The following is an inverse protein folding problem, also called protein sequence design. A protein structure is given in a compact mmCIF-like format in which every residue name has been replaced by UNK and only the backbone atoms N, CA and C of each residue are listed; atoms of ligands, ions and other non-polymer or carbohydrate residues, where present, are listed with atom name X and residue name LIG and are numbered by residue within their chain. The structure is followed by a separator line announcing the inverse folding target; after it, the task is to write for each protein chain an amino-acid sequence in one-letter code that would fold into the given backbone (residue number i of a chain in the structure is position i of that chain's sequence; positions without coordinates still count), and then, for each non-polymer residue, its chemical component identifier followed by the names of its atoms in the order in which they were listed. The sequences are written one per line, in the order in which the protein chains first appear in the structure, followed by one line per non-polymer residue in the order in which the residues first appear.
data_IF_097045245234
#
_entry.id   IF_097045245234
#
_cell.length_a   1.000
_cell.length_b   1.000
_cell.length_c   1.000
_cell.angle_alpha   90.00
_cell.angle_beta   90.00
_cell.angle_gamma   90.00
#
_symmetry.space_group_name_H-M   'P 1'
#
loop_
_entity.id
_entity.type
_entity.pdbx_description
1 polymer ?
#
# COMPACT_ATOMS: atom_id res chain seq x y z
N UNK A 1 3.92 -12.72 -7.29
CA UNK A 1 4.28 -13.80 -6.10
C UNK A 1 3.95 -13.27 -5.20
N UNK A 2 3.21 -14.08 -4.42
CA UNK A 2 3.10 -13.91 -2.98
C UNK A 2 4.02 -14.14 -2.33
N UNK A 3 5.22 -13.07 -1.48
CA UNK A 3 6.32 -13.93 -0.75
C UNK A 3 5.81 -14.50 0.17
N UNK A 4 5.90 -15.69 0.47
CA UNK A 4 5.34 -16.63 1.45
C UNK A 4 6.23 -16.56 2.87
N UNK A 5 5.33 -16.03 3.98
CA UNK A 5 6.14 -15.47 5.18
C UNK A 5 7.03 -16.63 5.39
N UNK A 6 8.25 -16.21 6.54
CA UNK A 6 8.63 -17.59 7.06
C UNK A 6 7.82 -17.40 8.21
N UNK A 7 8.00 -19.37 8.86
CA UNK A 7 7.10 -19.98 9.92
C UNK A 7 7.41 -18.48 10.91
N UNK A 8 6.10 -18.73 11.83
CA UNK A 8 6.21 -17.83 13.09
C UNK A 8 7.64 -17.92 13.96
N UNK A 9 7.70 -19.49 14.01
CA UNK A 9 8.77 -20.41 15.38
C UNK A 9 10.04 -19.50 14.78
N UNK A 10 10.11 -19.45 13.55
CA UNK A 10 11.70 -18.80 12.81
C UNK A 10 12.30 -17.42 13.01
N UNK A 11 10.63 -17.04 13.30
CA UNK A 11 10.91 -15.13 13.13
C UNK A 11 10.41 -15.06 14.99
N UNK A 12 10.30 -16.11 15.98
CA UNK A 12 10.12 -15.58 17.13
C UNK A 12 11.35 -16.27 17.76
N UNK A 13 12.05 -17.07 17.40
CA UNK A 13 13.43 -17.32 17.40
C UNK A 13 14.76 -16.19 17.43
N UNK A 14 14.09 -15.71 16.11
CA UNK A 14 15.19 -14.85 15.64
C UNK A 14 14.83 -13.45 16.04
N UNK A 15 13.85 -12.55 16.15
CA UNK A 15 13.54 -10.93 16.58
C UNK A 15 12.84 -11.09 17.99
N UNK A 16 12.68 -9.84 18.58
CA UNK A 16 11.92 -9.78 19.76
C UNK A 16 10.85 -8.77 19.53
N UNK A 17 9.54 -8.35 19.47
CA UNK A 17 9.19 -7.37 18.77
C UNK A 17 9.52 -5.76 20.54
N UNK A 18 9.72 -4.87 19.87
CA UNK A 18 9.85 -3.62 20.48
C UNK A 18 8.92 -2.26 20.94
N UNK A 19 9.27 -1.69 21.72
CA UNK A 19 7.68 -0.79 21.59
C UNK A 19 8.01 0.34 21.51
N UNK A 20 8.96 0.46 20.18
CA UNK A 20 10.11 2.23 19.57
C UNK A 20 8.88 1.63 18.35
N UNK A 21 9.26 2.59 17.72
CA UNK A 21 9.29 2.83 16.43
C UNK A 21 10.05 1.83 15.26
N UNK A 22 11.20 0.77 15.93
CA UNK A 22 11.55 -0.06 14.81
C UNK A 22 10.59 -0.88 15.08
N UNK A 23 10.05 -1.69 16.28
CA UNK A 23 8.99 -2.34 15.70
C UNK A 23 9.82 -3.83 15.83
N UNK A 24 10.57 -4.10 15.50
CA UNK A 24 11.56 -5.46 15.79
C UNK A 24 12.81 -5.41 16.17
N UNK A 25 13.65 -6.05 16.89
CA UNK A 25 15.02 -6.03 17.43
C UNK A 25 15.36 -7.44 17.59
N UNK A 26 16.52 -8.06 17.16
CA UNK A 26 17.36 -8.78 16.99
C UNK A 26 17.34 -9.72 18.24
N UNK A 27 16.72 -11.10 18.32
CA UNK A 27 17.34 -11.69 19.72
C UNK A 27 19.07 -12.14 19.08
N UNK A 28 19.48 -12.83 20.12
CA UNK A 28 20.80 -13.63 19.97
C UNK A 28 20.45 -14.86 19.47
N UNK A 29 21.16 -15.25 18.14
CA UNK A 29 20.57 -16.02 17.10
C UNK A 29 21.63 -16.45 16.76
N UNK A 30 22.25 -17.81 17.24
CA UNK A 30 23.49 -18.55 16.40
C UNK A 30 23.06 -19.56 15.31
N UNK A 31 22.61 -18.37 13.78
CA UNK A 31 21.94 -19.29 12.53
C UNK A 31 23.53 -19.79 12.03
N UNK A 32 23.50 -20.99 12.68
CA UNK A 32 24.25 -22.15 11.90
C UNK A 32 25.63 -21.61 12.60
N UNK A 33 26.48 -22.67 12.94
CA UNK A 33 28.16 -23.15 14.03
C UNK A 33 28.59 -22.79 12.87
N UNK A 34 29.62 -21.39 12.92
CA UNK A 34 30.48 -21.16 11.75
C UNK A 34 30.25 -20.27 10.35
N UNK A 35 29.17 -19.22 10.11
CA UNK A 35 29.43 -18.48 9.10
C UNK A 35 28.91 -17.31 9.66
N UNK A 36 28.94 -16.17 10.81
CA UNK A 36 28.61 -15.02 11.25
C UNK A 36 30.00 -14.20 11.09
N UNK A 37 30.57 -13.72 10.25
CA UNK A 37 31.57 -12.68 10.81
C UNK A 37 31.32 -11.41 11.29
N UNK A 38 30.13 -11.19 10.90
CA UNK A 38 29.68 -9.96 11.93
C UNK A 38 28.44 -10.53 12.75
N UNK A 39 29.10 -10.55 14.01
CA UNK A 39 27.99 -10.77 15.34
C UNK A 39 27.03 -9.75 15.37
N UNK A 40 25.89 -10.06 14.57
CA UNK A 40 24.89 -9.39 15.17
C UNK A 40 24.05 -9.45 16.45
N UNK A 41 24.11 -8.62 17.79
CA UNK A 41 24.18 -8.89 18.92
C UNK A 41 22.51 -8.28 18.95
N UNK A 42 22.40 -8.89 20.03
CA UNK A 42 20.59 -8.66 21.20
C UNK A 42 20.40 -7.69 20.65
N UNK A 43 19.21 -6.92 20.57
CA UNK A 43 19.30 -5.86 20.54
C UNK A 43 19.73 -4.73 19.19
N UNK A 44 20.11 -4.90 18.04
CA UNK A 44 20.62 -4.28 17.51
C UNK A 44 19.01 -4.29 16.45
N UNK A 45 18.65 -3.43 15.56
CA UNK A 45 18.25 -2.96 14.77
C UNK A 45 17.65 -3.99 13.71
N UNK A 46 16.68 -4.21 12.56
CA UNK A 46 16.71 -5.28 11.84
C UNK A 46 16.41 -4.30 10.64
N UNK A 47 16.80 -4.70 9.67
CA UNK A 47 16.58 -4.94 8.14
C UNK A 47 17.53 -3.41 7.44
N UNK A 48 17.21 -3.53 5.90
CA UNK A 48 18.38 -2.71 5.42
C UNK A 48 17.30 -1.66 4.22
N UNK A 49 17.35 -0.31 4.30
CA UNK A 49 16.05 0.23 3.92
C UNK A 49 16.24 -0.04 2.55
N UNK A 50 15.59 0.17 1.42
CA UNK A 50 15.53 0.57 -0.19
C UNK A 50 15.94 1.72 -0.86
N UNK A 51 16.24 1.75 -1.50
CA UNK A 51 16.71 3.06 -1.47
C UNK A 51 15.69 4.66 -2.51
N UNK A 52 14.63 3.34 -3.43
CA UNK A 52 13.59 4.35 -3.61
C UNK A 52 12.43 4.29 -3.01
N UNK A 53 11.75 3.56 -1.69
CA UNK A 53 10.48 3.21 -0.87
C UNK A 53 10.25 3.84 0.27
N UNK A 54 11.68 3.92 0.83
CA UNK A 54 12.22 4.39 2.41
C UNK A 54 11.68 2.97 3.11
N UNK A 55 11.47 1.99 2.24
CA UNK A 55 10.76 0.60 3.31
C UNK A 55 11.65 -0.21 3.51
N UNK A 56 11.89 -0.57 4.90
CA UNK A 56 13.07 -1.56 5.18
C UNK A 56 12.37 -3.17 5.17
N UNK A 57 13.35 -3.75 4.53
CA UNK A 57 13.34 -5.59 4.10
C UNK A 57 14.14 -6.25 4.94
N UNK A 58 13.76 -6.97 5.44
CA UNK A 58 14.32 -7.91 5.91
C UNK A 58 14.77 -9.39 5.41
N UNK A 59 15.99 -9.98 5.45
CA UNK A 59 16.75 -10.78 4.57
C UNK A 59 16.20 -12.44 5.56
N UNK A 60 15.46 -13.20 5.60
CA UNK A 60 14.99 -14.13 6.64
C UNK A 60 15.54 -15.73 5.72
N UNK A 61 16.40 -15.89 6.56
CA UNK A 61 17.23 -17.29 6.47
C UNK A 61 16.66 -18.51 7.31
N UNK A 62 15.85 -19.56 6.85
CA UNK A 62 16.12 -20.81 7.60
C UNK A 62 15.76 -22.13 6.90
N UNK A 63 16.39 -23.32 7.69
CA UNK A 63 16.12 -24.82 7.46
C UNK A 63 14.77 -25.38 7.33
N UNK A 64 14.32 -25.86 5.97
CA UNK A 64 12.99 -26.57 6.31
C UNK A 64 13.72 -27.62 6.13
N UNK A 65 13.43 -28.64 7.18
CA UNK A 65 14.06 -29.88 6.76
C UNK A 65 15.87 -29.89 6.24
N UNK A 66 15.86 -30.35 5.33
CA UNK A 66 17.06 -30.36 4.71
C UNK A 66 17.29 -29.03 3.79
N UNK A 67 16.18 -28.70 3.31
CA UNK A 67 16.02 -27.57 2.22
C UNK A 67 16.54 -26.19 2.74
N UNK A 68 17.55 -25.51 2.80
CA UNK A 68 17.99 -23.59 2.47
C UNK A 68 17.05 -23.02 2.30
N UNK A 69 15.34 -21.98 3.14
CA UNK A 69 14.77 -21.15 2.44
C UNK A 69 15.52 -19.62 2.29
N UNK A 70 15.67 -19.17 1.64
CA UNK A 70 16.02 -17.91 2.02
C UNK A 70 14.89 -16.72 0.96
N UNK A 71 14.34 -15.71 2.39
CA UNK A 71 13.39 -14.55 1.28
C UNK A 71 13.93 -13.33 1.88
N UNK A 72 13.58 -12.08 1.16
CA UNK A 72 13.41 -10.87 1.18
C UNK A 72 11.70 -10.85 1.68
N UNK A 73 11.33 -9.73 2.43
CA UNK A 73 10.33 -9.44 2.98
C UNK A 73 10.00 -8.24 3.90
N UNK A 74 8.71 -7.34 3.78
CA UNK A 74 9.15 -5.83 4.27
C UNK A 74 9.15 -6.10 5.61
N UNK A 75 9.80 -5.20 6.87
CA UNK A 75 9.84 -5.53 8.14
C UNK A 75 8.25 -5.29 8.21
N UNK A 76 7.45 -4.76 8.07
CA UNK A 76 6.38 -4.38 8.86
C UNK A 76 5.67 -5.75 8.95
N UNK A 77 5.64 -6.36 7.72
CA UNK A 77 4.94 -7.50 7.01
C UNK A 77 5.31 -8.90 8.45
N UNK A 78 6.72 -8.92 8.64
CA UNK A 78 7.10 -9.21 10.07
C UNK A 78 6.46 -8.45 10.91
N UNK A 79 6.94 -7.65 11.63
CA UNK A 79 6.14 -6.81 12.67
C UNK A 79 4.57 -6.98 13.38
N UNK A 80 3.95 -7.44 12.07
CA UNK A 80 1.90 -7.43 11.93
C UNK A 80 1.48 -8.93 12.40
N UNK A 81 2.91 -9.62 11.50
CA UNK A 81 3.01 -11.02 11.51
C UNK A 81 3.02 -11.74 13.29
N UNK A 82 3.97 -11.52 13.52
CA UNK A 82 4.94 -11.48 14.87
C UNK A 82 3.33 -10.69 16.44
N UNK A 83 3.32 -9.49 16.21
CA UNK A 83 2.13 -8.98 17.00
C UNK A 83 0.71 -9.88 16.71
N UNK A 84 0.22 -9.66 15.70
CA UNK A 84 -1.67 -10.13 15.81
C UNK A 84 -1.56 -11.43 15.16
N UNK A 85 -0.51 -12.74 15.02
CA UNK A 85 -0.78 -13.13 14.58
C UNK A 85 -0.88 -13.67 13.09
N UNK A 86 -1.32 -14.87 12.50
CA UNK A 86 -1.67 -15.36 11.22
C UNK A 86 -2.91 -14.02 10.47
N UNK A 87 -2.16 -13.60 9.20
CA UNK A 87 -2.72 -12.78 8.30
C UNK A 87 -2.72 -12.90 6.80
N UNK A 88 -3.88 -12.81 6.33
CA UNK A 88 -3.95 -12.51 5.04
C UNK A 88 -2.97 -12.37 3.96
N UNK A 89 -2.14 -13.27 3.69
CA UNK A 89 -0.64 -12.61 3.18
C UNK A 89 -0.96 -11.86 1.38
N UNK A 90 -2.35 -11.92 1.07
CA UNK A 90 -2.51 -11.55 -0.08
C UNK A 90 -2.58 -9.75 0.12
N UNK A 91 -2.46 -9.58 1.31
CA UNK A 91 -3.02 -7.90 1.70
C UNK A 91 -1.36 -7.33 1.99
N UNK A 92 -1.47 -6.08 1.79
CA UNK A 92 -0.59 -4.76 1.85
C UNK A 92 -0.81 -4.55 3.35
N UNK A 93 0.34 -4.25 4.17
CA UNK A 93 0.38 -3.54 5.32
C UNK A 93 0.98 -2.25 5.00
N UNK A 94 -0.60 -1.56 5.80
CA UNK A 94 -0.17 -0.06 5.55
C UNK A 94 0.10 0.80 7.07
N UNK A 95 0.62 2.01 6.84
CA UNK A 95 1.27 2.42 8.09
C UNK A 95 0.35 3.64 8.40
N UNK A 96 -0.20 4.33 9.18
CA UNK A 96 -1.93 4.74 9.64
C UNK A 96 -1.12 6.11 9.29
N UNK A 97 0.11 6.36 9.77
CA UNK A 97 0.64 7.85 9.86
C UNK A 97 1.34 8.46 8.55
N UNK A 98 1.55 7.37 7.17
CA UNK A 98 2.16 7.28 6.60
C UNK A 98 3.76 7.23 6.14
N UNK A 99 3.96 6.85 7.77
CA UNK A 99 5.84 7.00 8.07
C UNK A 99 6.06 5.55 7.97
N UNK A 100 6.89 5.20 6.81
CA UNK A 100 7.51 4.07 6.37
C UNK A 100 8.69 3.44 7.83
N UNK A 101 9.20 4.56 8.25
CA UNK A 101 9.88 3.93 9.65
C UNK A 101 9.16 4.10 10.75
N UNK A 102 8.08 4.64 11.10
CA UNK A 102 7.60 4.34 12.09
C UNK A 102 6.74 2.90 12.38
N UNK A 103 7.63 1.92 12.84
CA UNK A 103 7.18 0.37 12.79
C UNK A 103 6.45 -0.05 13.68
N UNK A 104 5.78 0.65 14.88
CA UNK A 104 5.27 0.18 15.78
C UNK A 104 3.94 -0.67 15.64
N UNK A 105 3.50 -1.83 16.33
CA UNK A 105 2.52 -2.48 15.63
C UNK A 105 1.33 -2.20 15.78
N UNK A 106 0.59 -0.95 16.30
CA UNK A 106 -0.73 -0.54 16.49
C UNK A 106 -0.03 0.65 15.42
N UNK A 107 0.69 1.08 14.27
CA UNK A 107 0.56 1.65 13.50
C UNK A 107 0.34 1.09 12.17
N UNK A 108 0.45 -0.29 11.95
CA UNK A 108 0.38 -0.95 11.22
C UNK A 108 -1.43 -2.03 11.08
N UNK A 109 -1.49 -1.47 9.79
CA UNK A 109 -3.21 -2.08 9.53
C UNK A 109 -2.91 -3.08 7.85
N UNK A 110 -3.32 -3.73 8.31
CA UNK A 110 -3.95 -4.83 6.64
C UNK A 110 -4.76 -4.31 5.78
N UNK A 111 -4.36 -4.14 4.35
CA UNK A 111 -5.09 -3.10 3.30
C UNK A 111 -5.42 -4.15 1.99
N UNK A 112 -6.12 -4.16 1.52
CA UNK A 112 -6.26 -4.17 0.06
C UNK A 112 -5.54 -3.43 -0.63
N UNK A 113 -4.81 -3.44 -1.66
CA UNK A 113 -3.93 -2.97 -2.62
C UNK A 113 -5.00 -1.54 -3.36
N UNK A 114 -6.10 -1.78 -3.39
CA UNK A 114 -6.92 -0.49 -3.80
C UNK A 114 -7.15 0.23 -2.56
N UNK A 115 -7.49 -0.34 -1.17
CA UNK A 115 -7.45 0.56 -0.45
C UNK A 115 -6.26 1.73 -0.33
N UNK A 116 -5.34 0.53 0.20
CA UNK A 116 -3.69 1.35 0.21
C UNK A 116 -3.73 2.25 -1.02
N UNK A 117 -3.79 2.22 -2.00
CA UNK A 117 -3.76 3.27 -3.25
C UNK A 117 -4.69 4.61 -3.16
N UNK A 118 -5.76 4.18 -2.79
CA UNK A 118 -7.08 4.89 -2.17
C UNK A 118 -6.15 6.18 -1.17
N UNK A 119 -5.95 5.60 -0.30
CA UNK A 119 -5.34 6.18 0.82
C UNK A 119 -3.71 7.21 0.63
N UNK A 120 -3.01 6.27 -0.51
CA UNK A 120 -1.65 7.43 -0.81
C UNK A 120 -2.50 8.29 -2.11
N UNK A 121 -3.41 7.93 -2.82
CA UNK A 121 -3.52 9.35 -3.41
C UNK A 121 -4.41 10.48 -3.00
N UNK A 122 -5.33 10.19 -1.60
CA UNK A 122 -5.68 11.47 -1.09
C UNK A 122 -4.73 11.88 -0.22
N UNK A 123 -3.17 11.35 0.38
CA UNK A 123 -2.01 11.87 0.86
C UNK A 123 -1.63 12.53 -0.09
N UNK A 124 -1.69 12.17 -1.14
CA UNK A 124 -0.73 13.40 -2.13
C UNK A 124 -1.79 14.36 -2.72
N UNK A 125 -3.27 14.04 -2.99
CA UNK A 125 -4.14 15.33 -2.99
C UNK A 125 -3.72 16.69 -2.25
N UNK A 126 -3.53 15.86 -0.92
CA UNK A 126 -3.22 17.03 0.58
C UNK A 126 -1.92 17.71 0.43
N UNK A 127 -0.78 17.17 -0.28
CA UNK A 127 0.35 17.38 -0.35
C UNK A 127 0.86 18.54 -2.12
N UNK A 128 -0.17 18.00 -2.59
CA UNK A 128 -0.11 18.67 -3.90
C UNK A 128 -1.34 18.73 -4.49
N UNK A 129 -1.87 19.54 -4.14
CA UNK A 129 -3.23 19.59 -4.45
C UNK A 129 -3.34 19.81 -6.10
N UNK A 130 -4.51 19.57 -6.56
CA UNK A 130 -5.02 20.14 -8.29
C UNK A 130 -4.60 21.35 -8.46
N UNK A 131 -3.64 21.71 -9.48
CA UNK A 131 -3.36 23.16 -9.94
C UNK A 131 -4.28 24.08 -10.02
N UNK A 132 -5.68 23.69 -10.32
CA UNK A 132 -6.89 24.03 -10.29
C UNK A 132 -8.04 23.49 -9.91
N UNK A 133 -8.20 23.66 -8.96
CA UNK A 133 -8.88 23.34 -7.71
C UNK A 133 -10.27 23.34 -8.30
N UNK A 134 -10.88 23.99 -8.86
CA UNK A 134 -12.52 24.32 -9.13
C UNK A 134 -13.10 23.91 -10.62
N UNK A 135 -12.01 23.13 -10.99
CA UNK A 135 -11.98 22.07 -11.71
C UNK A 135 -12.68 20.76 -11.20
N UNK A 136 -13.73 20.11 -12.12
CA UNK A 136 -14.15 18.69 -11.83
C UNK A 136 -12.93 17.81 -12.25
N UNK A 137 -13.09 16.65 -11.26
CA UNK A 137 -12.39 16.06 -11.48
C UNK A 137 -12.41 14.70 -13.11
N UNK A 138 -11.03 15.04 -13.73
CA UNK A 138 -10.98 14.11 -14.71
C UNK A 138 -11.17 15.15 -15.70
N UNK A 139 -10.92 16.89 -15.22
CA UNK A 139 -11.23 17.98 -16.44
C UNK A 139 -9.83 18.71 -15.99
N UNK A 140 -8.85 18.86 -17.10
CA UNK A 140 -7.95 20.06 -16.79
C UNK A 140 -8.11 20.94 -17.88
N UNK A 141 -7.05 22.29 -17.42
CA UNK A 141 -7.28 23.32 -18.62
C UNK A 141 -5.85 22.75 -19.85
N UNK A 142 -6.06 22.89 -20.87
CA UNK A 142 -5.00 22.99 -22.14
C UNK A 142 -4.05 24.07 -21.85
N UNK A 143 -2.76 24.10 -21.73
CA UNK A 143 -2.03 25.34 -21.16
C UNK A 143 -1.66 25.35 -22.82
N UNK A 144 -1.12 24.45 -23.47
CA UNK A 144 -0.86 24.20 -25.02
C UNK A 144 -0.97 24.67 -26.04
N UNK A 145 -2.82 25.01 -25.46
CA UNK A 145 -3.35 25.72 -26.78
C UNK A 145 -3.09 27.06 -26.65
N UNK A 146 -3.14 27.93 -27.54
CA UNK A 146 -2.64 29.68 -27.95
C UNK A 146 -3.64 30.14 -28.64
N UNK A 147 -4.77 29.79 -28.86
CA UNK A 147 -6.05 30.39 -29.40
C UNK A 147 -6.73 30.78 -28.55
N UNK A 148 -6.84 30.26 -27.54
CA UNK A 148 -7.79 31.21 -26.74
C UNK A 148 -7.59 29.98 -25.24
N UNK A 149 -9.02 29.50 -24.33
CA UNK A 149 -9.02 28.73 -23.63
C UNK A 149 -9.58 27.45 -24.28
N UNK A 150 -9.23 26.22 -23.60
CA UNK A 150 -9.19 24.92 -23.65
C UNK A 150 -8.93 24.34 -22.47
N UNK A 151 -10.15 22.93 -22.14
CA UNK A 151 -10.49 21.98 -21.18
C UNK A 151 -10.36 20.62 -22.17
N UNK A 152 -9.15 20.11 -21.54
CA UNK A 152 -9.35 18.59 -21.86
C UNK A 152 -9.91 17.74 -20.31
N UNK A 153 -11.13 16.70 -21.36
CA UNK A 153 -11.84 15.73 -20.38
C UNK A 153 -10.95 14.09 -20.52
N UNK A 154 -10.41 13.60 -19.12
CA UNK A 154 -9.69 12.29 -19.74
C UNK A 154 -10.32 11.89 -18.90
N UNK A 155 -10.66 10.19 -18.47
CA UNK A 155 -10.60 9.00 -17.96
C UNK A 155 -10.43 7.93 -18.57
N UNK A 156 -10.39 6.93 -17.66
CA UNK A 156 -9.74 5.44 -18.21
C UNK A 156 -10.97 5.14 -17.52
N UNK A 157 -11.29 3.87 -18.09
CA UNK A 157 -12.38 2.98 -17.67
C UNK A 157 -12.24 1.43 -18.44
N UNK A 158 -11.81 0.34 -17.45
CA UNK A 158 -11.57 -1.00 -18.00
C UNK A 158 -10.26 -1.09 -19.38
N UNK A 159 -9.55 -0.33 -18.53
CA UNK A 159 -8.43 -0.18 -19.63
C UNK A 159 -8.11 0.86 -20.37
N UNK A 160 -9.03 1.27 -20.62
CA UNK A 160 -9.24 2.09 -21.82
C UNK A 160 -9.07 3.88 -21.72
N UNK A 161 -8.63 4.39 -22.14
CA UNK A 161 -8.52 6.05 -21.88
C UNK A 161 -9.44 6.48 -23.06
N UNK A 162 -10.00 7.44 -22.46
CA UNK A 162 -11.47 8.38 -23.46
C UNK A 162 -10.47 9.82 -22.81
N UNK A 163 -10.25 10.20 -24.43
CA UNK A 163 -9.40 11.79 -24.05
C UNK A 163 -10.46 12.65 -24.90
N UNK A 164 -11.01 13.77 -24.43
CA UNK A 164 -11.71 14.74 -25.72
C UNK A 164 -10.88 16.16 -25.18
N UNK A 165 -11.55 17.24 -26.03
CA UNK A 165 -11.10 18.49 -25.83
C UNK A 165 -12.74 19.28 -26.00
N UNK A 166 -12.68 20.41 -25.29
CA UNK A 166 -13.90 20.73 -25.16
C UNK A 166 -13.57 22.95 -24.58
N UNK A 167 -14.14 23.78 -25.43
CA UNK A 167 -14.05 25.04 -25.06
C UNK A 167 -14.26 25.66 -24.07
N UNK A 168 -15.42 24.82 -22.91
CA UNK A 168 -15.62 25.06 -21.55
C UNK A 168 -15.75 24.13 -20.69
N UNK A 169 -15.20 23.91 -19.22
CA UNK A 169 -15.22 22.83 -18.24
C UNK A 169 -16.51 22.10 -18.22
N UNK A 170 -17.97 23.12 -18.39
CA UNK A 170 -19.13 22.25 -18.25
C UNK A 170 -19.11 20.94 -19.39
N UNK A 171 -19.10 21.62 -20.82
CA UNK A 171 -19.12 20.63 -21.74
C UNK A 171 -18.58 19.58 -21.73
N UNK A 172 -17.19 19.76 -21.08
CA UNK A 172 -15.97 18.58 -20.79
C UNK A 172 -16.48 17.62 -19.47
N UNK A 173 -17.32 18.53 -18.69
CA UNK A 173 -17.98 17.51 -17.54
C UNK A 173 -19.31 16.58 -17.81
N UNK A 174 -20.02 17.56 -18.82
CA UNK A 174 -20.87 16.44 -19.47
C UNK A 174 -20.55 15.54 -20.50
N UNK A 175 -19.54 15.36 -21.04
CA UNK A 175 -19.34 14.44 -22.19
C UNK A 175 -18.58 13.46 -20.91
N UNK A 176 -17.70 13.88 -19.67
CA UNK A 176 -17.46 12.48 -18.72
C UNK A 176 -18.37 11.88 -18.37
N UNK A 177 -19.48 12.55 -18.20
CA UNK A 177 -20.98 12.08 -17.27
C UNK A 177 -21.07 10.82 -18.21
N UNK A 178 -21.59 11.13 -19.90
CA UNK A 178 -21.88 10.05 -20.64
C UNK A 178 -20.51 9.02 -21.17
N UNK A 179 -19.14 9.18 -21.21
CA UNK A 179 -18.86 8.46 -21.54
C UNK A 179 -18.35 7.57 -19.82
N UNK A 180 -18.73 7.97 -18.64
CA UNK A 180 -18.98 6.84 -17.52
C UNK A 180 -20.41 6.12 -17.76
N UNK A 181 -21.57 7.22 -18.02
CA UNK A 181 -22.82 6.25 -18.01
C UNK A 181 -22.80 5.19 -19.24
N UNK A 182 -21.74 5.05 -20.26
CA UNK A 182 -21.70 4.42 -21.58
C UNK A 182 -21.02 3.53 -21.05
N UNK A 183 -20.03 3.53 -20.24
CA UNK A 183 -19.13 2.42 -19.92
C UNK A 183 -18.69 1.95 -18.65
N UNK A 184 -19.10 2.23 -17.78
CA UNK A 184 -19.20 2.18 -16.04
C UNK A 184 -19.99 0.99 -16.14
N UNK A 185 -19.97 -0.42 -16.20
CA UNK A 185 -20.97 -1.54 -15.86
C UNK A 185 -21.62 -1.33 -14.17
N UNK A 186 -22.67 -1.64 -14.05
CA UNK A 186 -22.92 -2.05 -12.98
C UNK A 186 -22.21 -2.31 -11.62
N UNK A 187 -22.39 -1.77 -10.48
CA UNK A 187 -22.00 -2.57 -8.87
C UNK A 187 -21.90 -4.29 -9.47
N UNK A 188 -21.20 -4.71 -8.80
CA UNK A 188 -21.48 -6.36 -8.24
C UNK A 188 -21.88 -6.30 -6.95
N UNK A 189 -23.39 -6.77 -7.25
CA UNK A 189 -24.16 -6.87 -5.67
C UNK A 189 -24.51 -7.95 -5.35
N UNK A 190 -24.14 -8.26 -4.06
CA UNK A 190 -24.57 -9.36 -3.24
C UNK A 190 -25.93 -10.17 -3.04
N UNK A 191 -26.22 -11.30 -3.27
CA UNK A 191 -27.89 -11.58 -3.28
C UNK A 191 -28.73 -10.32 -2.19
N UNK A 192 -27.89 -10.27 -0.98
CA UNK A 192 -28.22 -9.34 0.12
C UNK A 192 -29.06 -7.45 -0.56
N UNK A 193 -28.58 -7.46 -2.02
CA UNK A 193 -28.59 -6.00 -2.69
C UNK A 193 -27.58 -5.17 -2.22
N UNK A 194 -26.38 -5.26 -1.68
CA UNK A 194 -25.35 -4.52 -1.48
C UNK A 194 -24.29 -4.90 -2.34
N UNK A 195 -23.48 -3.78 -2.51
CA UNK A 195 -22.10 -3.61 -3.51
C UNK A 195 -21.08 -4.14 -3.02
N UNK A 196 -21.06 -5.28 -3.74
CA UNK A 196 -19.51 -6.23 -3.46
C UNK A 196 -18.19 -5.44 -3.29
N UNK A 197 -17.30 -5.11 -2.36
CA UNK A 197 -16.10 -5.00 -2.38
C UNK A 197 -16.03 -3.15 -2.05
N UNK A 198 -17.65 -2.51 -1.65
CA UNK A 198 -17.66 -1.31 -0.70
C UNK A 198 -16.90 -1.12 0.64
N UNK A 199 -16.18 0.12 0.68
CA UNK A 199 -15.77 0.17 2.01
C UNK A 199 -16.42 -0.12 3.16
N UNK A 200 -16.33 -0.89 4.59
CA UNK A 200 -17.09 -1.05 5.17
C UNK A 200 -17.11 0.54 5.98
N UNK A 201 -17.87 0.91 5.86
CA UNK A 201 -17.74 1.88 7.03
C UNK A 201 -18.23 1.06 8.48
N UNK A 202 -17.68 0.76 9.54
CA UNK A 202 -17.84 0.18 10.83
C UNK A 202 -18.36 1.72 11.29
N UNK A 203 -19.73 2.19 11.81
CA UNK A 203 -19.78 3.41 12.31
C UNK A 203 -19.32 2.30 13.86
N UNK A 204 -18.79 3.20 14.33
CA UNK A 204 -18.24 2.86 15.84
C UNK A 204 -18.80 3.64 16.35
N UNK A 205 -20.28 3.16 17.09
CA UNK A 205 -21.30 3.01 18.38
C UNK A 205 -20.09 4.05 19.30
N UNK A 206 -20.12 5.44 19.60
CA UNK A 206 -19.38 5.85 21.19
C UNK A 206 -20.40 5.25 22.00
#
# INVERSE_FOLDING_TARGET
MACLLPPIEVLEARYKLSNDHEGIVTREFKLIPGKTRRGTREGDPVGTYTNGSLRQQVEVTWMDGEIKRKVRVQKSRIIYRMAYGPFDESLVIDHIDGNPNNNHPSNLRPLTYHENFGNRTTALNVKQPKRDSHLPTGITRDRHYKAGERYIAKTTIQGVTHRGYFENPTAAGHWLAQIKAQYLKAPRVNPDGRIEGAPRHMMVTV
#
